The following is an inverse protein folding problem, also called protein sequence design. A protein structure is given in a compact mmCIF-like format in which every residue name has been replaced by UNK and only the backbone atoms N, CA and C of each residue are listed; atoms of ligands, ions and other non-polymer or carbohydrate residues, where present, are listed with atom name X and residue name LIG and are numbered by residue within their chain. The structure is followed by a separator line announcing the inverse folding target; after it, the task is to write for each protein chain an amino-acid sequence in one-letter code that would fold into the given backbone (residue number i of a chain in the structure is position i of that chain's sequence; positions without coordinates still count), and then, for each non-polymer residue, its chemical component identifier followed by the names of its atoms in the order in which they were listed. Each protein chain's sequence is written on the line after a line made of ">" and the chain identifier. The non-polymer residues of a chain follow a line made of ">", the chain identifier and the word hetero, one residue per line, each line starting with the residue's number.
data_IF_001709562428
#
_entry.id   IF_001709562428
#
_cell.length_a   1.000
_cell.length_b   1.000
_cell.length_c   1.000
_cell.angle_alpha   90.00
_cell.angle_beta   90.00
_cell.angle_gamma   90.00
#
_symmetry.space_group_name_H-M   'P 1'
#
loop_
_entity.id
_entity.type
_entity.pdbx_description
1 polymer ?
#
# COMPACT_ATOMS: atom_id res chain seq x y z
N UNK A 1 16.48 5.63 -5.81
CA UNK A 1 16.38 6.44 -4.64
C UNK A 1 15.45 6.93 -4.08
N UNK A 2 16.16 6.70 -2.33
CA UNK A 2 15.07 6.69 -1.42
C UNK A 2 15.39 8.51 -1.03
N UNK A 3 14.67 9.31 -1.76
CA UNK A 3 14.48 10.26 -1.63
C UNK A 3 14.01 11.52 -0.47
N UNK A 4 12.98 10.67 0.45
CA UNK A 4 11.94 10.33 1.36
C UNK A 4 12.66 10.38 2.72
N UNK A 5 13.86 9.47 2.81
CA UNK A 5 14.08 8.92 3.57
C UNK A 5 12.96 8.29 4.96
N UNK A 6 11.82 7.61 3.97
CA UNK A 6 11.32 6.31 4.39
C UNK A 6 11.92 5.52 5.29
N UNK A 7 11.68 4.75 6.27
CA UNK A 7 11.84 3.69 6.66
C UNK A 7 11.04 2.62 6.56
N UNK A 8 11.52 1.66 7.26
CA UNK A 8 10.83 0.31 5.95
C UNK A 8 9.40 0.30 6.39
N UNK A 9 9.19 0.45 7.46
CA UNK A 9 7.45 0.59 7.95
C UNK A 9 7.04 1.37 7.25
N UNK A 10 7.81 2.47 6.58
CA UNK A 10 6.76 3.41 5.91
C UNK A 10 6.94 3.52 4.09
N UNK A 11 7.93 2.73 3.92
CA UNK A 11 8.26 2.88 2.48
C UNK A 11 7.31 1.93 1.72
N UNK A 12 7.00 2.48 0.56
CA UNK A 12 6.12 1.75 -0.46
C UNK A 12 6.38 2.29 -2.18
N UNK A 13 6.45 1.51 -2.83
CA UNK A 13 6.27 1.72 -4.04
C UNK A 13 4.80 1.82 -4.95
N UNK A 14 4.86 2.18 -6.15
CA UNK A 14 3.43 2.55 -7.18
C UNK A 14 2.14 2.59 -6.39
N UNK A 15 2.22 3.89 -5.67
CA UNK A 15 0.97 4.48 -5.70
C UNK A 15 0.04 4.31 -6.73
N UNK A 16 -1.40 4.32 -6.83
CA UNK A 16 -2.34 3.97 -7.75
C UNK A 16 -3.14 4.47 -7.13
N UNK A 17 -4.25 4.21 -6.03
CA UNK A 17 -5.77 4.67 -4.71
C UNK A 17 -5.16 5.25 -4.04
N UNK A 18 -5.93 6.97 -4.23
CA UNK A 18 -5.53 8.00 -3.28
C UNK A 18 -7.22 8.16 -2.77
N UNK A 19 -7.74 8.24 -1.60
CA UNK A 19 -8.84 8.94 -1.01
C UNK A 19 -8.48 9.61 0.33
N UNK A 20 -9.06 10.86 0.30
CA UNK A 20 -9.01 11.40 1.94
C UNK A 20 -10.65 11.26 3.00
N UNK A 21 -10.15 11.03 3.80
CA UNK A 21 -11.31 10.75 4.94
C UNK A 21 -12.04 12.20 5.24
N UNK A 22 -13.39 11.94 5.36
CA UNK A 22 -14.33 13.28 5.54
C UNK A 22 -14.03 13.26 7.30
N UNK A 23 -13.78 12.34 7.52
CA UNK A 23 -14.06 12.12 8.94
C UNK A 23 -12.66 12.62 9.55
N UNK A 24 -11.32 12.27 8.91
CA UNK A 24 -10.05 12.49 10.40
C UNK A 24 -9.30 13.11 8.96
N UNK A 25 -9.80 13.91 7.78
CA UNK A 25 -8.42 14.29 7.14
C UNK A 25 -7.49 13.02 7.08
N UNK A 26 -7.25 11.77 7.44
CA UNK A 26 -6.17 11.66 6.72
C UNK A 26 -6.05 10.56 5.15
N UNK A 27 -5.20 11.17 4.65
CA UNK A 27 -4.73 10.55 3.05
C UNK A 27 -4.69 9.17 3.27
N UNK A 28 -5.66 8.47 2.65
CA UNK A 28 -5.32 7.00 2.07
C UNK A 28 -4.34 6.85 0.85
N UNK A 29 -3.15 6.23 0.76
CA UNK A 29 -2.70 5.88 0.07
C UNK A 29 -2.69 4.28 -0.27
N UNK A 30 -3.40 3.94 -1.37
CA UNK A 30 -3.62 2.31 -1.59
C UNK A 30 -2.24 1.95 -3.17
N UNK A 31 -1.59 0.96 -3.20
CA UNK A 31 -0.29 0.51 -3.90
C UNK A 31 -0.68 -0.74 -4.71
N UNK A 32 -0.45 -0.64 -6.15
CA UNK A 32 -0.09 -1.94 -7.04
C UNK A 32 1.21 -1.71 -7.16
N UNK A 33 2.04 -2.61 -6.49
CA UNK A 33 3.57 -2.44 -6.43
C UNK A 33 4.01 -4.34 -6.72
N UNK A 34 4.85 -3.92 -8.27
CA UNK A 34 5.73 -4.91 -8.76
C UNK A 34 7.15 -4.77 -8.38
N UNK A 35 7.24 -3.81 -7.57
CA UNK A 35 9.07 -3.84 -7.40
C UNK A 35 9.23 -3.69 -6.07
N UNK A 36 8.41 -3.42 -4.71
CA UNK A 36 8.74 -3.78 -3.55
C UNK A 36 8.04 -5.00 -3.10
N UNK A 37 7.94 -5.35 -3.58
CA UNK A 37 7.18 -7.68 -3.21
C UNK A 37 7.93 -8.55 -2.20
N UNK A 38 9.35 -7.79 -2.72
CA UNK A 38 10.54 -8.38 -2.01
C UNK A 38 10.35 -8.19 -0.63
N UNK A 39 10.42 -7.51 -0.02
CA UNK A 39 9.54 -6.75 1.37
C UNK A 39 8.71 -6.95 2.21
N UNK A 40 7.61 -6.63 1.72
CA UNK A 40 6.21 -6.79 1.95
C UNK A 40 5.33 -6.83 0.30
N UNK A 41 3.52 -7.05 0.95
CA UNK A 41 2.72 -7.28 -0.17
C UNK A 41 2.34 -5.71 -0.37
N UNK A 42 1.69 -5.81 -1.57
CA UNK A 42 0.87 -4.30 -1.64
C UNK A 42 0.02 -4.13 -0.47
N UNK A 43 0.16 -2.43 0.02
CA UNK A 43 -0.62 -2.23 0.99
C UNK A 43 -1.47 -1.01 1.45
N UNK A 44 -1.79 -0.53 2.10
CA UNK A 44 -2.56 0.68 2.10
C UNK A 44 -2.05 1.36 3.46
N UNK A 45 -1.97 2.55 3.21
CA UNK A 45 -0.99 3.75 3.79
C UNK A 45 -2.07 4.56 4.56
N UNK A 46 -1.63 5.14 5.56
CA UNK A 46 -2.56 6.38 6.34
C UNK A 46 -1.12 7.67 6.93
N UNK A 47 -1.33 8.34 5.60
CA UNK A 47 -0.48 9.69 5.34
C UNK A 47 -1.99 10.85 5.96
N UNK A 48 -0.92 11.74 6.81
CA UNK A 48 -1.71 13.17 7.50
C UNK A 48 -0.69 14.17 6.57
N UNK A 49 -1.09 14.66 5.47
CA UNK A 49 -0.48 15.30 4.50
C UNK A 49 -0.11 16.91 4.90
N UNK A 50 -1.26 17.54 5.70
CA UNK A 50 -1.65 18.94 6.33
C UNK A 50 -0.33 18.90 6.89
N UNK A 51 0.25 17.96 7.79
CA UNK A 51 1.39 18.16 8.48
C UNK A 51 2.89 18.22 8.33
N UNK A 52 3.18 17.78 6.62
CA UNK A 52 4.27 17.40 5.99
C UNK A 52 4.49 19.00 5.34
N UNK A 53 5.47 18.92 5.97
CA UNK A 53 6.73 20.53 4.92
C UNK A 53 7.10 20.28 3.75
N UNK A 54 7.56 21.70 3.56
CA UNK A 54 8.92 21.31 2.56
C UNK A 54 10.07 21.22 2.59
N UNK A 55 10.82 19.93 2.46
CA UNK A 55 12.11 19.35 2.69
C UNK A 55 12.99 20.36 2.54
N UNK A 56 13.17 21.29 1.28
CA UNK A 56 13.85 22.09 0.52
C UNK A 56 14.39 21.52 -0.65
N UNK A 57 15.86 22.20 -0.86
CA UNK A 57 16.20 22.03 -2.30
C UNK A 57 17.64 20.75 -2.03
N UNK A 58 17.65 20.21 -2.79
CA UNK A 58 18.84 19.15 -2.83
C UNK A 58 19.46 18.91 -3.84
N UNK A 59 20.71 18.50 -4.01
CA UNK A 59 21.39 18.56 -5.18
C UNK A 59 21.61 16.18 -5.55
N UNK A 60 21.01 15.74 -6.39
CA UNK A 60 21.07 14.36 -6.37
C UNK A 60 21.64 14.21 -7.60
N UNK A 61 22.79 12.96 -7.34
CA UNK A 61 23.76 12.17 -8.57
C UNK A 61 22.66 11.08 -9.10
N UNK A 62 23.25 11.18 -10.39
CA UNK A 62 22.36 10.09 -10.90
C UNK A 62 23.74 9.19 -11.99
N UNK A 63 23.91 8.06 -12.33
CA UNK A 63 24.92 7.20 -13.38
C UNK A 63 23.84 6.92 -13.96
N UNK A 64 23.69 7.54 -15.38
CA UNK A 64 23.56 7.12 -16.35
C UNK A 64 23.84 5.37 -16.99
N UNK A 65 23.23 5.06 -18.17
CA UNK A 65 23.43 4.41 -18.67
C UNK A 65 24.73 4.35 -19.52
N UNK A 66 25.55 5.23 -19.67
CA UNK A 66 26.78 5.09 -20.59
C UNK A 66 27.92 5.46 -19.45
N UNK A 67 27.67 4.97 -18.07
CA UNK A 67 28.32 5.42 -17.07
C UNK A 67 28.53 6.95 -16.88
N UNK A 68 28.38 8.13 -17.44
CA UNK A 68 28.78 9.53 -17.25
C UNK A 68 27.24 9.48 -15.89
N UNK A 69 27.79 10.97 -14.83
CA UNK A 69 27.14 11.91 -13.96
C UNK A 69 25.88 12.59 -14.30
N UNK A 70 25.13 12.48 -14.28
CA UNK A 70 23.92 13.79 -13.97
C UNK A 70 24.08 14.16 -12.79
N UNK A 71 24.18 15.38 -12.56
CA UNK A 71 23.93 16.27 -11.52
C UNK A 71 22.92 17.07 -11.33
N UNK A 72 21.19 17.32 -10.71
CA UNK A 72 20.27 17.83 -10.91
C UNK A 72 20.42 18.20 -9.50
N UNK A 73 19.69 19.55 -9.17
CA UNK A 73 18.92 20.28 -8.31
C UNK A 73 17.61 19.75 -8.47
N UNK A 74 16.89 19.78 -7.54
CA UNK A 74 15.57 19.10 -6.83
C UNK A 74 15.08 19.68 -5.68
N UNK A 75 13.87 19.68 -5.57
CA UNK A 75 12.94 20.01 -4.06
C UNK A 75 12.67 18.60 -3.74
N UNK A 76 12.65 18.69 -2.92
CA UNK A 76 12.17 17.42 -1.69
C UNK A 76 11.22 17.48 -1.05
N UNK A 77 9.65 17.12 -0.74
CA UNK A 77 9.05 17.09 0.44
C UNK A 77 9.75 16.96 1.85
N UNK A 78 9.59 17.31 2.92
CA UNK A 78 10.18 17.32 4.39
C UNK A 78 9.75 15.37 4.54
N UNK A 79 10.67 14.39 5.08
CA UNK A 79 10.58 13.31 5.62
C UNK A 79 9.50 13.02 5.96
N UNK A 80 8.28 12.10 6.27
CA UNK A 80 7.40 11.76 7.11
C UNK A 80 8.25 11.47 8.40
N UNK A 81 7.03 11.39 9.74
CA UNK A 81 7.42 10.41 10.92
C UNK A 81 6.56 9.55 10.89
N UNK A 82 7.18 8.66 12.52
CA UNK A 82 5.83 7.43 12.23
C UNK A 82 4.44 7.94 12.76
N UNK A 83 4.40 9.62 13.05
CA UNK A 83 3.25 10.50 13.41
C UNK A 83 2.37 10.76 11.81
N UNK A 84 3.06 10.95 10.77
CA UNK A 84 2.20 11.42 10.14
C UNK A 84 2.24 10.40 8.46
N UNK A 85 2.86 9.33 9.01
CA UNK A 85 2.94 8.40 7.56
C UNK A 85 3.14 6.56 8.38
N UNK A 86 1.92 6.16 8.37
CA UNK A 86 1.88 4.46 8.51
C UNK A 86 1.70 3.61 7.87
N UNK A 87 1.46 2.77 7.44
CA UNK A 87 1.75 1.22 6.94
C UNK A 87 0.11 0.58 7.86
N UNK A 88 -0.87 1.06 7.41
CA UNK A 88 -2.37 0.52 8.05
C UNK A 88 -2.77 -1.16 7.77
N UNK A 89 -2.65 -1.21 5.94
CA UNK A 89 -3.08 -2.42 5.82
C UNK A 89 -2.08 -3.15 4.88
N UNK A 90 -1.63 -4.64 5.29
CA UNK A 90 -1.05 -5.08 3.97
C UNK A 90 -1.77 -6.52 3.51
N UNK A 91 -1.96 -6.58 2.17
CA UNK A 91 -2.79 -7.39 1.41
C UNK A 91 -1.93 -8.99 1.12
N UNK A 92 -3.02 -9.74 0.93
CA UNK A 92 -2.30 -11.16 0.22
C UNK A 92 -1.33 -11.04 -0.52
N UNK A 93 -0.48 -11.99 -0.48
CA UNK A 93 0.40 -12.49 -1.73
C UNK A 93 -0.21 -11.85 -2.96
N UNK A 94 0.67 -11.25 -3.78
CA UNK A 94 0.28 -10.95 -5.53
C UNK A 94 -1.42 -10.43 -5.33
N UNK A 95 -1.40 -9.32 -4.30
CA UNK A 95 -2.65 -8.69 -4.82
C UNK A 95 -2.83 -7.58 -4.61
N UNK A 96 -3.70 -6.46 -5.35
CA UNK A 96 -3.52 -5.09 -5.28
C UNK A 96 -4.40 -4.85 -4.03
N UNK A 97 -3.91 -3.45 -3.72
CA UNK A 97 -4.97 -2.77 -2.64
C UNK A 97 -5.85 -1.80 -3.53
N UNK A 98 -6.67 -2.02 -3.71
CA UNK A 98 -7.56 -1.17 -4.83
C UNK A 98 -8.94 -0.55 -3.52
N UNK A 99 -9.74 0.27 -4.44
CA UNK A 99 -11.14 0.98 -4.20
C UNK A 99 -11.17 1.01 -2.40
N UNK A 100 -11.69 2.14 -2.18
CA UNK A 100 -12.05 2.71 -0.60
C UNK A 100 -13.41 3.06 -0.81
N UNK A 101 -14.14 3.00 0.44
CA UNK A 101 -15.53 3.88 0.73
C UNK A 101 -14.97 3.86 2.16
N UNK A 102 -15.73 4.75 2.96
CA UNK A 102 -15.85 5.01 4.39
C UNK A 102 -17.16 6.07 5.04
N UNK A 103 -17.87 5.64 5.75
CA UNK A 103 -19.05 5.33 6.29
C UNK A 103 -18.85 6.79 7.16
N UNK A 104 -20.28 7.28 6.66
CA UNK A 104 -20.21 9.49 7.21
C UNK A 104 -19.62 9.67 8.08
N UNK A 105 -19.72 8.72 8.89
CA UNK A 105 -19.37 8.80 10.51
C UNK A 105 -17.71 8.55 10.69
N UNK A 106 -17.19 7.98 9.55
CA UNK A 106 -16.02 7.46 10.19
C UNK A 106 -15.73 6.57 10.26
N UNK A 107 -16.37 5.66 10.54
CA UNK A 107 -15.91 4.15 12.09
C UNK A 107 -15.82 2.78 11.07
N UNK A 108 -16.34 2.98 10.12
CA UNK A 108 -16.41 1.77 9.10
C UNK A 108 -15.59 2.08 7.39
N UNK A 109 -14.63 1.46 7.32
CA UNK A 109 -13.56 1.48 5.69
C UNK A 109 -13.91 0.29 5.18
N UNK A 110 -14.61 -0.11 3.93
CA UNK A 110 -14.89 -1.18 2.93
C UNK A 110 -13.51 -0.61 1.78
N UNK A 111 -12.48 -1.64 1.64
CA UNK A 111 -11.37 -1.37 0.99
C UNK A 111 -11.47 -3.26 -0.24
N UNK A 112 -11.10 -3.03 -1.40
CA UNK A 112 -10.65 -3.88 -1.84
C UNK A 112 -8.96 -4.76 -1.88
N UNK A 113 -9.32 -5.99 -1.66
CA UNK A 113 -8.29 -6.72 -2.58
C UNK A 113 -8.60 -7.25 -3.66
N UNK A 114 -7.95 -7.05 -4.59
CA UNK A 114 -8.03 -7.39 -6.08
C UNK A 114 -6.66 -8.55 -6.57
N UNK A 115 -7.53 -9.49 -6.94
CA UNK A 115 -6.20 -10.28 -7.70
C UNK A 115 -5.50 -11.07 -7.10
N UNK A 116 -6.03 -11.83 -5.45
CA UNK A 116 -4.82 -12.33 -4.95
C UNK A 116 -4.06 -13.77 -5.45
N UNK A 117 -2.58 -13.65 -5.85
CA UNK A 117 -2.13 -15.07 -5.89
C UNK A 117 -2.21 -14.38 -7.66
N UNK A 118 -1.97 -13.56 -8.18
CA UNK A 118 -1.94 -12.96 -9.68
C UNK A 118 -0.59 -13.74 -10.14
N UNK A 119 0.61 -13.50 -9.44
CA UNK A 119 1.61 -14.12 -9.76
C UNK A 119 2.07 -15.61 -9.70
N UNK A 120 0.64 -16.57 -10.01
CA UNK A 120 1.00 -17.80 -9.57
C UNK A 120 1.38 -18.27 -11.28
N UNK A 121 2.56 -18.79 -11.20
CA UNK A 121 2.83 -18.98 -12.60
C UNK A 121 1.76 -19.71 -13.95
N UNK A 122 1.75 -19.72 -14.82
CA UNK A 122 0.34 -20.47 -15.77
C UNK A 122 0.50 -21.96 -15.95
N UNK A 123 1.67 -22.74 -15.54
CA UNK A 123 1.52 -23.98 -15.14
C UNK A 123 1.14 -24.40 -14.13
N UNK A 124 0.83 -23.58 -13.42
CA UNK A 124 0.17 -24.03 -12.08
C UNK A 124 -1.58 -23.68 -11.72
N UNK A 125 -2.13 -22.51 -12.85
CA UNK A 125 -3.28 -22.04 -12.27
C UNK A 125 -4.49 -23.44 -12.68
N UNK A 126 -4.04 -24.40 -13.11
CA UNK A 126 -4.98 -25.84 -13.15
C UNK A 126 -5.44 -26.16 -12.10
N UNK A 127 -4.25 -26.01 -10.99
CA UNK A 127 -3.82 -26.63 -9.40
C UNK A 127 -3.87 -25.78 -8.26
N UNK A 128 -5.57 -25.83 -7.56
CA UNK A 128 -4.81 -24.43 -6.69
C UNK A 128 -4.17 -24.90 -5.36
N UNK A 129 -3.49 -25.66 -5.28
CA UNK A 129 -2.66 -25.78 -4.12
C UNK A 129 -1.00 -25.67 -4.51
N UNK A 130 -1.02 -24.77 -5.55
CA UNK A 130 0.36 -24.38 -5.94
C UNK A 130 -0.11 -22.78 -5.98
N UNK A 131 -1.07 -22.32 -5.97
CA UNK A 131 -1.05 -20.75 -6.01
C UNK A 131 -0.65 -20.12 -4.88
N UNK A 132 0.45 -19.22 -5.73
CA UNK A 132 0.89 -18.04 -4.74
C UNK A 132 0.45 -17.70 -3.91
N UNK A 133 -0.87 -17.60 -3.37
CA UNK A 133 -1.83 -17.08 -2.33
C UNK A 133 -3.21 -18.30 -2.52
N UNK A 134 -3.78 -18.37 -1.39
CA UNK A 134 -4.91 -19.15 -1.40
C UNK A 134 -6.39 -18.49 -0.47
N UNK A 135 -5.84 -16.86 -0.17
CA UNK A 135 -6.68 -16.15 0.25
C UNK A 135 -8.14 -15.58 -0.32
N UNK A 136 -8.80 -15.97 -0.06
CA UNK A 136 -9.74 -15.31 1.51
C UNK A 136 -9.29 -17.13 2.13
N UNK A 137 -8.88 -18.27 2.30
CA UNK A 137 -9.52 -19.31 2.32
C UNK A 137 -9.37 -19.52 4.09
N UNK A 138 -8.39 -18.76 4.91
CA UNK A 138 -8.58 -18.58 6.43
C UNK A 138 -9.69 -18.59 6.61
N UNK A 139 -10.99 -17.40 5.69
CA UNK A 139 -11.76 -16.85 6.37
C UNK A 139 -13.03 -17.88 5.65
N UNK A 140 -12.60 -18.90 6.31
CA UNK A 140 -13.83 -20.44 5.98
C UNK A 140 -14.18 -20.52 4.38
N UNK A 141 -13.64 -20.23 3.33
CA UNK A 141 -13.25 -20.08 2.29
C UNK A 141 -13.28 -21.59 1.77
N UNK A 142 -12.39 -22.34 2.43
CA UNK A 142 -11.61 -23.42 2.43
C UNK A 142 -10.06 -23.49 1.75
N UNK A 143 -9.48 -24.42 2.42
CA UNK A 143 -7.85 -24.33 2.37
C UNK A 143 -7.67 -25.19 0.74
N UNK A 144 -7.02 -24.97 -0.12
CA UNK A 144 -6.62 -25.48 -1.47
C UNK A 144 -7.75 -25.30 -2.35
N UNK A 145 -8.27 -24.01 -2.12
CA UNK A 145 -9.41 -23.07 -3.01
C UNK A 145 -8.67 -22.19 -4.11
N UNK A 146 -9.30 -21.87 -5.05
CA UNK A 146 -8.73 -20.79 -5.97
C UNK A 146 -8.68 -18.98 -4.91
N UNK A 147 -7.91 -18.76 -4.94
CA UNK A 147 -7.80 -17.32 -4.15
C UNK A 147 -8.86 -16.57 -4.91
N UNK A 148 -9.60 -15.14 -4.45
CA UNK A 148 -10.66 -14.49 -4.89
C UNK A 148 -10.30 -13.03 -4.57
N UNK A 149 -10.53 -12.22 -5.46
CA UNK A 149 -11.17 -10.85 -4.94
C UNK A 149 -12.42 -10.91 -4.05
N UNK A 150 -11.78 -9.79 -3.04
CA UNK A 150 -12.91 -9.73 -1.96
C UNK A 150 -13.18 -8.08 -1.57
N UNK A 151 -14.01 -7.04 -1.08
CA UNK A 151 -14.03 -5.95 -0.09
C UNK A 151 -14.00 -6.92 1.21
N UNK A 152 -12.59 -6.35 2.06
CA UNK A 152 -12.77 -6.55 3.13
C UNK A 152 -13.64 -5.37 3.87
N UNK A 153 -13.88 -5.43 5.22
CA UNK A 153 -14.72 -4.24 5.83
C UNK A 153 -14.33 -4.17 7.45
N UNK A 154 -13.48 -3.14 7.59
CA UNK A 154 -12.82 -2.85 8.43
C UNK A 154 -13.18 -1.54 9.38
N UNK A 155 -12.92 -2.38 10.64
CA UNK A 155 -13.84 -1.21 12.09
C UNK A 155 -13.36 -1.56 13.25
N UNK A 156 -13.04 -0.65 14.15
CA UNK A 156 -12.08 -0.47 15.64
C UNK A 156 -13.04 -1.13 16.51
N UNK A 157 -11.96 -2.21 16.95
CA UNK A 157 -12.58 -2.88 18.12
C UNK A 157 -13.65 -1.85 19.58
N UNK A 158 -12.88 -1.00 19.42
CA UNK A 158 -13.87 0.37 20.56
C UNK A 158 -15.13 0.85 19.85
N UNK A 159 -15.28 0.61 18.80
CA UNK A 159 -16.22 1.03 17.76
C UNK A 159 -15.89 2.51 17.46
N UNK A 160 -14.51 3.41 17.77
CA UNK A 160 -14.52 4.51 17.31
C UNK A 160 -14.11 4.79 15.70
N UNK A 161 -13.87 6.20 15.59
CA UNK A 161 -13.25 6.49 14.37
C UNK A 161 -12.00 5.96 14.00
N UNK A 162 -12.05 5.18 12.74
CA UNK A 162 -10.88 4.71 12.46
C UNK A 162 -9.57 5.71 12.17
N UNK A 163 -8.33 5.64 12.86
CA UNK A 163 -7.56 6.92 12.62
C UNK A 163 -7.33 7.99 13.32
N UNK A 164 -8.45 8.13 14.22
CA UNK A 164 -8.82 8.83 15.57
C UNK A 164 -8.05 8.44 17.04
#
# INVERSE_FOLDING_TARGET
>A
VNLSALSTDQDFSSPDGLAFSRATGICWIQTDDGAYTDVSNCMMLAALPGRQGDGGKRTLSYTRGNGSTLTVDTFIGQAPTADTLKRFLVGPVGSEITGIAETPDGKTLFVNIQHPGENTAQANVGDPAKYTSQWPANAGYGAGRRPRSATVVITRDDGGRIGA
#
